data_IF_362637337956
#
_entry.id   IF_362637337956
#
_cell.length_a   1.000
_cell.length_b   1.000
_cell.length_c   1.000
_cell.angle_alpha   90.00
_cell.angle_beta   90.00
_cell.angle_gamma   90.00
#
_symmetry.space_group_name_H-M   'P 1'
#
loop_
_entity.id
_entity.type
_entity.pdbx_description
1 polymer ?
#
# COMPACT_ATOMS: atom_id res chain seq x y z
N UNK A 1 -19.60 -4.39 -8.01
CA UNK A 1 -19.24 -4.44 -7.11
C UNK A 1 -19.17 -3.82 -5.47
N UNK A 2 -18.65 -3.83 -4.66
CA UNK A 2 -18.89 -3.16 -3.43
C UNK A 2 -17.63 -2.19 -3.41
N UNK A 3 -17.60 -1.25 -2.93
CA UNK A 3 -16.13 -0.23 -2.76
C UNK A 3 -15.42 -0.65 -1.92
N UNK A 4 -15.66 -1.74 -1.11
CA UNK A 4 -14.21 -2.55 -0.66
C UNK A 4 -13.68 -2.98 -1.36
N UNK A 5 -14.15 -3.90 -2.19
CA UNK A 5 -13.35 -4.79 -3.44
C UNK A 5 -12.40 -4.46 -4.17
N UNK A 6 -12.62 -3.32 -4.22
CA UNK A 6 -11.96 -2.07 -5.22
C UNK A 6 -10.79 -1.84 -4.66
N UNK A 7 -11.08 -1.45 -3.11
CA UNK A 7 -9.41 -1.20 -2.23
C UNK A 7 -8.70 -2.39 -2.25
N UNK A 8 -9.70 -3.55 -1.66
CA UNK A 8 -8.37 -4.64 -1.99
C UNK A 8 -8.00 -5.15 -3.05
N UNK A 9 -8.99 -5.07 -3.76
CA UNK A 9 -8.05 -5.04 -5.15
C UNK A 9 -6.68 -4.37 -5.47
N UNK A 10 -6.81 -3.13 -5.15
CA UNK A 10 -5.77 -2.21 -5.24
C UNK A 10 -4.20 -2.39 -4.02
N UNK A 11 -5.12 -3.02 -3.16
CA UNK A 11 -3.90 -3.36 -2.13
C UNK A 11 -2.91 -4.51 -2.30
N UNK A 12 -3.68 -5.72 -3.09
CA UNK A 12 -3.18 -6.68 -4.02
C UNK A 12 -1.92 -6.25 -4.72
N UNK A 13 -2.42 -5.68 -5.89
CA UNK A 13 -1.82 -5.03 -6.75
C UNK A 13 -0.48 -4.32 -5.91
N UNK A 14 -0.68 -3.39 -4.64
CA UNK A 14 0.46 -2.71 -4.41
C UNK A 14 1.37 -3.74 -3.44
N UNK A 15 1.12 -4.47 -2.73
CA UNK A 15 1.72 -5.58 -2.11
C UNK A 15 2.64 -5.86 -3.07
N UNK A 16 2.50 -6.59 -4.40
CA UNK A 16 2.84 -7.03 -5.54
C UNK A 16 3.93 -6.65 -5.74
N UNK A 17 3.83 -4.96 -6.04
CA UNK A 17 4.79 -4.28 -6.57
C UNK A 17 5.77 -4.05 -5.62
N UNK A 18 5.50 -3.75 -4.45
CA UNK A 18 6.83 -3.86 -3.29
C UNK A 18 7.63 -4.74 -3.03
N UNK A 19 6.95 -6.18 -3.29
CA UNK A 19 7.58 -7.30 -2.89
C UNK A 19 8.61 -7.48 -3.79
N UNK A 20 8.75 -6.98 -5.20
CA UNK A 20 9.43 -7.37 -6.62
C UNK A 20 10.20 -6.39 -6.51
N UNK A 21 10.13 -5.06 -5.47
CA UNK A 21 11.23 -4.36 -5.80
C UNK A 21 12.24 -4.72 -4.52
N UNK A 22 11.60 -5.36 -3.59
CA UNK A 22 12.47 -5.58 -2.28
C UNK A 22 13.14 -7.30 -2.43
N UNK A 23 12.70 -7.60 -3.87
CA UNK A 23 13.48 -8.73 -4.12
C UNK A 23 14.39 -8.21 -5.35
N UNK A 24 14.40 -6.89 -6.10
CA UNK A 24 15.41 -6.90 -7.16
C UNK A 24 16.62 -5.65 -6.61
N UNK A 25 16.47 -5.32 -4.98
CA UNK A 25 16.99 -4.65 -4.27
C UNK A 25 17.66 -6.29 -3.74
N UNK A 26 17.62 -7.03 -3.18
CA UNK A 26 18.14 -8.02 -2.95
C UNK A 26 19.23 -8.52 -3.93
N UNK A 27 19.37 -8.03 -4.96
CA UNK A 27 20.17 -8.93 -6.69
C UNK A 27 21.56 -8.31 -6.32
N UNK A 28 22.42 -9.23 -6.07
CA UNK A 28 24.13 -9.17 -6.14
C UNK A 28 24.25 -9.51 -4.69
N UNK A 29 23.45 -10.17 -3.98
CA UNK A 29 23.62 -10.88 -2.70
C UNK A 29 23.16 -11.81 -2.75
N UNK A 30 23.85 -12.60 -1.48
CA UNK A 30 23.82 -14.22 -1.68
C UNK A 30 21.90 -14.53 -1.19
N UNK A 31 21.19 -13.49 -0.80
CA UNK A 31 20.12 -13.64 -0.45
C UNK A 31 18.97 -13.35 -1.58
N UNK A 32 19.62 -13.07 -2.90
CA UNK A 32 18.90 -12.91 -4.35
C UNK A 32 18.30 -14.75 -4.50
N UNK A 33 17.47 -14.73 -4.99
CA UNK A 33 16.71 -15.76 -5.65
C UNK A 33 16.38 -15.94 -6.78
N UNK A 34 17.18 -16.47 -8.19
CA UNK A 34 16.36 -15.58 -9.56
C UNK A 34 14.95 -16.66 -9.67
N UNK A 35 15.02 -18.03 -9.38
CA UNK A 35 13.82 -18.82 -8.82
C UNK A 35 12.63 -18.06 -8.02
N UNK A 36 12.72 -16.88 -6.82
CA UNK A 36 11.48 -16.21 -6.65
C UNK A 36 11.56 -15.41 -7.58
N UNK A 37 12.24 -14.65 -7.98
CA UNK A 37 12.39 -13.52 -8.60
C UNK A 37 11.31 -14.05 -10.46
N UNK A 38 11.73 -14.93 -10.70
CA UNK A 38 10.58 -15.37 -11.89
C UNK A 38 9.44 -16.00 -10.99
N UNK A 39 9.11 -16.20 -10.15
CA UNK A 39 7.58 -16.45 -9.52
C UNK A 39 6.70 -15.15 -9.37
N UNK A 40 7.92 -14.06 -8.90
CA UNK A 40 7.02 -13.04 -8.25
C UNK A 40 6.64 -11.83 -9.88
N UNK A 41 7.41 -12.26 -10.35
CA UNK A 41 6.93 -11.36 -11.91
C UNK A 41 5.58 -12.43 -12.45
N UNK A 42 5.62 -13.63 -12.57
CA UNK A 42 4.43 -14.38 -12.98
C UNK A 42 3.73 -13.96 -12.28
N UNK A 43 3.72 -13.92 -10.92
CA UNK A 43 2.41 -13.52 -9.88
C UNK A 43 2.23 -11.98 -10.40
N UNK A 44 2.55 -11.14 -10.65
CA UNK A 44 2.12 -9.70 -11.09
C UNK A 44 1.78 -10.11 -12.38
N UNK A 45 1.86 -10.68 -13.65
CA UNK A 45 1.49 -11.06 -14.27
C UNK A 45 0.52 -11.20 -14.53
N UNK A 46 -0.38 -12.55 -13.21
CA UNK A 46 -1.49 -13.11 -13.61
C UNK A 46 -2.41 -12.14 -12.36
N UNK A 47 -1.86 -10.65 -11.78
CA UNK A 47 -2.86 -9.84 -11.04
C UNK A 47 -3.29 -8.40 -12.08
N UNK A 48 -2.65 -8.56 -13.18
CA UNK A 48 -3.13 -7.88 -14.51
C UNK A 48 -4.78 -7.89 -14.54
N UNK A 49 -5.65 -8.98 -14.37
CA UNK A 49 -6.90 -8.80 -14.26
C UNK A 49 -7.56 -8.11 -13.04
N UNK A 50 -7.25 -8.37 -12.25
CA UNK A 50 -7.04 -7.41 -10.57
C UNK A 50 -7.00 -5.91 -11.00
N UNK A 51 -5.98 -5.53 -11.69
CA UNK A 51 -5.70 -4.09 -12.45
C UNK A 51 -6.90 -3.49 -13.15
N UNK A 52 -7.22 -4.13 -14.52
CA UNK A 52 -8.21 -3.97 -14.82
C UNK A 52 -9.76 -3.97 -14.49
N UNK A 53 -9.80 -4.89 -13.41
CA UNK A 53 -11.37 -4.49 -12.69
C UNK A 53 -11.05 -3.03 -12.04
N UNK A 54 -9.90 -2.63 -11.34
CA UNK A 54 -9.47 -1.17 -10.66
C UNK A 54 -9.36 -0.28 -11.70
N UNK A 55 -9.46 -0.39 -13.33
CA UNK A 55 -9.72 0.53 -13.98
C UNK A 55 -10.90 1.14 -13.87
N UNK A 56 -12.59 0.26 -13.93
CA UNK A 56 -13.35 1.09 -13.98
C UNK A 56 -13.25 2.34 -12.94
N UNK A 57 -12.22 1.89 -11.82
CA UNK A 57 -12.01 3.67 -10.48
C UNK A 57 -11.22 4.36 -11.45
N UNK A 58 -10.28 3.79 -12.25
CA UNK A 58 -9.21 5.05 -12.79
C UNK A 58 -10.30 5.43 -14.35
N UNK A 59 -10.72 4.98 -14.87
CA UNK A 59 -11.50 5.49 -16.16
C UNK A 59 -12.82 6.38 -15.27
N UNK A 60 -13.25 6.29 -14.07
CA UNK A 60 -14.52 6.68 -13.61
C UNK A 60 -13.56 8.20 -12.67
N UNK A 61 -12.44 8.10 -12.11
CA UNK A 61 -11.73 8.88 -11.20
C UNK A 61 -10.52 8.93 -11.62
N UNK A 62 -9.06 9.12 -12.12
CA UNK A 62 -8.03 8.83 -12.66
C UNK A 62 -6.86 9.43 -11.61
N UNK A 63 -7.42 10.19 -10.81
CA UNK A 63 -7.07 11.22 -10.20
C UNK A 63 -7.19 10.73 -8.54
N UNK A 64 -8.21 10.16 -8.15
CA UNK A 64 -8.56 9.73 -6.96
C UNK A 64 -7.76 8.11 -7.06
N UNK A 65 -7.71 7.31 -8.41
CA UNK A 65 -6.70 6.42 -8.43
C UNK A 65 -5.10 6.76 -7.91
N UNK A 66 -5.10 7.54 -8.89
CA UNK A 66 -3.28 8.08 -8.84
C UNK A 66 -3.02 8.33 -7.42
N UNK A 67 -4.19 9.39 -6.80
CA UNK A 67 -3.98 9.86 -5.31
C UNK A 67 -3.57 8.75 -4.24
N UNK A 68 -4.65 7.72 -4.93
CA UNK A 68 -4.38 6.09 -3.66
C UNK A 68 -3.18 5.40 -3.71
N UNK A 69 -2.79 5.46 -4.88
CA UNK A 69 -1.55 4.88 -4.99
C UNK A 69 -0.25 5.94 -4.28
N UNK A 70 -0.06 6.46 -5.03
CA UNK A 70 0.76 7.34 -4.13
C UNK A 70 0.63 7.43 -2.70
N UNK A 71 -0.38 7.95 -2.08
CA UNK A 71 -0.26 7.85 -0.74
C UNK A 71 0.30 6.66 0.26
N UNK A 72 -0.62 5.23 -0.83
CA UNK A 72 0.05 3.88 -0.05
C UNK A 72 1.37 3.84 -0.36
N UNK A 73 1.81 4.49 -1.73
CA UNK A 73 3.83 3.88 -2.34
C UNK A 73 4.40 4.37 -1.22
N UNK A 74 3.83 5.83 -0.92
CA UNK A 74 4.61 6.69 0.10
C UNK A 74 4.09 6.09 1.41
N UNK A 75 3.00 5.88 2.25
CA UNK A 75 3.28 4.68 3.37
C UNK A 75 4.17 3.83 3.65
N UNK A 76 4.46 2.75 2.60
CA UNK A 76 5.06 1.82 1.95
C UNK A 76 6.55 1.82 2.54
N UNK A 77 7.24 3.12 1.92
CA UNK A 77 8.05 3.81 1.55
C UNK A 77 8.48 4.26 3.57
N UNK A 78 7.69 5.06 3.63
CA UNK A 78 8.00 5.17 4.99
C UNK A 78 7.83 4.10 6.46
N UNK A 79 6.75 2.86 5.93
CA UNK A 79 7.07 1.76 6.92
C UNK A 79 8.33 1.00 7.06
N UNK A 80 8.90 0.87 5.44
CA UNK A 80 10.02 0.08 5.12
C UNK A 80 11.47 0.85 5.88
N UNK A 81 11.57 2.34 6.38
CA UNK A 81 12.65 3.38 6.70
C UNK A 81 12.71 3.00 8.23
N UNK A 82 11.38 2.12 8.52
CA UNK A 82 11.40 1.94 10.39
C UNK A 82 11.93 0.92 11.36
N UNK A 83 12.31 1.48 12.38
CA UNK A 83 12.87 0.42 13.36
C UNK A 83 12.40 -0.65 13.97
N UNK A 84 12.33 -1.34 14.57
CA UNK A 84 11.72 -2.44 15.28
C UNK A 84 10.52 -1.73 16.54
N UNK A 85 11.25 -0.37 17.38
CA UNK A 85 10.88 0.29 17.93
C UNK A 85 9.64 1.05 17.32
N UNK A 86 10.26 1.91 16.49
CA UNK A 86 8.99 2.57 15.95
C UNK A 86 7.45 1.45 15.28
N UNK A 87 7.93 0.62 14.89
CA UNK A 87 6.82 -0.70 14.60
C UNK A 87 5.72 -0.79 15.75
N UNK A 88 6.59 -1.14 16.92
CA UNK A 88 5.65 -1.35 18.40
C UNK A 88 4.55 -0.01 18.56
N UNK A 89 5.40 1.47 18.18
CA UNK A 89 5.27 2.87 18.72
C UNK A 89 3.42 2.55 17.58
N UNK A 90 3.57 2.36 16.26
CA UNK A 90 2.25 2.41 15.41
C UNK A 90 1.53 1.39 15.42
N UNK A 91 1.44 0.19 16.40
CA UNK A 91 0.95 -0.52 16.54
C UNK A 91 -0.21 0.11 17.70
N UNK A 92 0.73 0.58 18.62
CA UNK A 92 0.15 1.07 19.41
C UNK A 92 -0.66 2.76 19.17
N UNK A 93 -0.41 3.26 18.58
CA UNK A 93 -1.26 4.25 17.44
C UNK A 93 -2.55 4.00 16.46
N UNK A 94 -2.15 2.40 16.17
CA UNK A 94 -3.48 2.12 15.88
C UNK A 94 -3.99 1.63 16.71
N UNK A 95 -4.09 1.22 17.93
CA UNK A 95 -4.63 0.57 18.77
C UNK A 95 -5.70 1.99 19.40
N UNK A 96 -4.71 3.08 19.81
CA UNK A 96 -5.77 4.40 20.26
C UNK A 96 -6.31 4.81 19.31
N UNK A 97 -6.08 4.67 17.86
CA UNK A 97 -7.21 5.10 17.10
C UNK A 97 -8.61 4.49 17.17
N UNK A 98 -8.15 3.07 16.78
CA UNK A 98 -9.39 2.22 17.01
C UNK A 98 -10.40 2.28 18.03
N UNK A 99 -9.77 2.63 19.29
CA UNK A 99 -10.30 2.72 20.34
C UNK A 99 -11.42 3.99 20.87
N UNK A 100 -10.36 5.25 20.23
CA UNK A 100 -11.33 6.24 20.46
C UNK A 100 -10.83 7.25 19.30
N UNK A 101 -11.41 6.82 17.96
CA UNK A 101 -10.94 7.67 16.85
C UNK A 101 -11.03 9.61 16.93
N UNK A 102 -12.13 9.65 17.29
CA UNK A 102 -12.56 11.21 18.29
C UNK A 102 -11.60 11.84 18.81
N UNK A 103 -10.99 11.02 19.88
CA UNK A 103 -9.95 11.80 20.72
C UNK A 103 -8.78 11.22 19.95
N UNK A 104 -8.57 10.32 19.58
CA UNK A 104 -7.26 10.22 18.63
C UNK A 104 -7.38 11.71 17.68
N UNK A 105 -7.99 12.13 17.27
CA UNK A 105 -8.09 13.13 16.06
C UNK A 105 -7.67 14.36 17.03
N UNK A 106 -8.22 14.50 18.37
CA UNK A 106 -7.84 15.81 19.33
C UNK A 106 -6.83 16.00 19.56
N UNK A 107 -5.86 14.83 19.76
CA UNK A 107 -4.49 14.51 20.29
C UNK A 107 -3.82 14.49 19.07
N UNK A 108 -4.18 13.84 17.93
CA UNK A 108 -3.55 14.17 16.59
C UNK A 108 -3.75 14.93 15.68
N UNK A 109 -4.62 16.13 15.82
CA UNK A 109 -4.67 16.94 14.09
C UNK A 109 -4.20 16.40 13.40
N UNK A 110 -4.53 15.61 12.53
CA UNK A 110 -4.23 15.46 11.17
C UNK A 110 -5.00 16.52 10.05
N UNK A 111 -4.55 17.04 9.44
CA UNK A 111 -5.45 17.71 8.47
C UNK A 111 -5.29 17.08 7.12
N UNK A 112 -6.56 16.05 7.19
CA UNK A 112 -6.52 15.54 5.38
C UNK A 112 -6.68 16.27 4.68
N UNK A 113 -5.41 16.32 3.87
CA UNK A 113 -5.83 17.85 2.70
C UNK A 113 -6.77 17.15 1.45
N UNK A 114 -7.94 18.31 2.08
CA UNK A 114 -9.33 18.35 1.59
C UNK A 114 -8.61 17.73 -0.29
N UNK A 115 -9.19 17.36 -0.88
CA UNK A 115 -9.04 16.79 -2.47
C UNK A 115 -10.24 17.94 -2.67
N UNK A 116 -9.22 18.77 -3.41
CA UNK A 116 -10.74 20.29 -4.32
C UNK A 116 -11.19 19.38 -5.00
N UNK A 117 -12.22 18.97 -5.24
CA UNK A 117 -13.36 18.36 -5.81
C UNK A 117 -13.63 19.87 -6.96
#
# INVERSE_FOLDING_TARGET
MGKDVIVDGLKVVMLSALLSEAIDDMKGTNLYKQNIKKAGNNFQKMLEPFVRQVDGVYESNPELATNLFRETEEFIEKIAKLNLVDFVMMNRLREAYIKDPRKFQEDFPIELKKINT
#
